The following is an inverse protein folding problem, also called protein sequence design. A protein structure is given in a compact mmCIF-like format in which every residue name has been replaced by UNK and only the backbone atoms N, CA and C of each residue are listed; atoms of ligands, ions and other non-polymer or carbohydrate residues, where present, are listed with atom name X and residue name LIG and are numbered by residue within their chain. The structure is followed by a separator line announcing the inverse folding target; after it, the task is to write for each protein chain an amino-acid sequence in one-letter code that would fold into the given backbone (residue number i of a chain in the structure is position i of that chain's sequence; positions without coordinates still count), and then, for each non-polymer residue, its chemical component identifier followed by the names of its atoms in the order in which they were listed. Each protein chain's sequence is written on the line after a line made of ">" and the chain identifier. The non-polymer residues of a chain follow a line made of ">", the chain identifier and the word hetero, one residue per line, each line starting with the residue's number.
data_IF_137232868035
#
_entry.id   IF_137232868035
#
_cell.length_a   1.000
_cell.length_b   1.000
_cell.length_c   1.000
_cell.angle_alpha   90.00
_cell.angle_beta   90.00
_cell.angle_gamma   90.00
#
_symmetry.space_group_name_H-M   'P 1'
#
loop_
_entity.id
_entity.type
_entity.pdbx_description
1 polymer ?
#
# COMPACT_ATOMS: atom_id res chain seq x y z
N UNK A 1 5.04 -24.24 4.25
CA UNK A 1 4.87 -24.92 5.60
C UNK A 1 5.27 -23.95 6.60
N UNK A 2 4.23 -23.62 7.57
CA UNK A 2 4.60 -23.00 8.47
C UNK A 2 6.11 -22.63 9.36
N UNK A 3 6.41 -22.39 9.33
CA UNK A 3 7.70 -22.52 9.65
C UNK A 3 9.36 -22.06 9.25
N UNK A 4 8.86 -21.50 7.75
CA UNK A 4 10.02 -20.69 6.74
C UNK A 4 10.23 -19.64 7.29
N UNK A 5 11.49 -19.29 8.63
CA UNK A 5 11.88 -18.28 8.96
C UNK A 5 12.16 -16.62 8.12
N UNK A 6 12.12 -16.86 6.55
CA UNK A 6 12.29 -15.70 6.04
C UNK A 6 11.46 -15.93 4.83
N UNK A 7 11.11 -14.78 4.48
CA UNK A 7 10.34 -14.25 3.46
C UNK A 7 10.95 -14.09 1.82
N UNK A 8 12.33 -14.59 1.70
CA UNK A 8 13.23 -14.91 0.59
C UNK A 8 12.91 -15.51 0.10
N UNK A 9 12.21 -16.50 0.59
CA UNK A 9 12.38 -17.94 -0.26
C UNK A 9 11.56 -18.57 -0.79
N UNK A 10 11.36 -18.61 -2.09
CA UNK A 10 10.01 -19.03 -3.16
C UNK A 10 9.21 -20.28 -2.14
N UNK A 11 7.79 -20.06 -2.57
CA UNK A 11 6.35 -20.87 -1.29
C UNK A 11 6.49 -20.70 0.18
N UNK A 12 6.99 -19.34 0.36
CA UNK A 12 6.59 -18.80 1.73
C UNK A 12 5.23 -18.62 1.88
N UNK A 13 4.26 -18.87 3.16
CA UNK A 13 3.39 -18.71 2.97
C UNK A 13 2.52 -16.96 2.99
N UNK A 14 1.92 -16.71 2.12
CA UNK A 14 1.35 -15.23 1.85
C UNK A 14 -0.19 -15.20 2.96
N UNK A 15 -0.24 -14.42 4.02
CA UNK A 15 -1.33 -14.63 4.91
C UNK A 15 -2.05 -14.22 3.92
N UNK A 16 -3.79 -14.68 3.19
CA UNK A 16 -4.65 -14.10 2.67
C UNK A 16 -5.71 -14.01 3.62
N UNK A 17 -6.17 -12.87 3.90
CA UNK A 17 -7.04 -12.41 5.01
C UNK A 17 -8.60 -12.45 3.73
N UNK A 18 -9.25 -13.34 3.93
CA UNK A 18 -10.52 -13.08 3.06
C UNK A 18 -11.65 -12.40 3.98
N UNK A 19 -12.07 -10.77 3.69
CA UNK A 19 -13.19 -10.42 4.41
C UNK A 19 -14.86 -10.92 4.15
N UNK A 20 -16.06 -10.64 4.81
CA UNK A 20 -17.03 -11.01 4.08
C UNK A 20 -17.43 -9.89 3.00
N UNK A 21 -18.59 -10.05 2.47
CA UNK A 21 -18.80 -9.54 1.53
C UNK A 21 -18.96 -7.67 1.23
N UNK A 22 -19.88 -7.58 2.91
CA UNK A 22 -20.39 -6.38 3.16
C UNK A 22 -19.33 -5.95 3.37
N UNK A 23 -18.22 -6.26 4.32
CA UNK A 23 -16.80 -5.62 4.64
C UNK A 23 -16.31 -5.59 3.25
N UNK A 24 -15.88 -6.11 2.93
CA UNK A 24 -15.00 -6.04 1.56
C UNK A 24 -15.76 -4.69 0.51
N UNK A 25 -17.11 -4.27 0.79
CA UNK A 25 -18.00 -3.64 -0.19
C UNK A 25 -17.85 -2.26 0.76
N UNK A 26 -17.78 -2.19 1.79
CA UNK A 26 -17.85 -0.69 2.34
C UNK A 26 -16.07 -0.76 2.46
N UNK A 27 -15.45 -1.46 2.05
CA UNK A 27 -14.04 -1.39 2.66
C UNK A 27 -13.31 -0.75 1.12
N UNK A 28 -13.94 -1.09 -0.10
CA UNK A 28 -13.60 -0.87 -1.67
C UNK A 28 -14.38 0.38 -1.52
N UNK A 29 -15.53 0.50 -1.40
CA UNK A 29 -15.89 2.58 -1.53
C UNK A 29 -14.89 3.66 -0.33
N UNK A 30 -14.62 2.88 0.91
CA UNK A 30 -13.88 3.81 1.64
C UNK A 30 -12.30 3.93 1.44
N UNK A 31 -12.02 2.88 0.58
CA UNK A 31 -10.61 2.90 -0.19
C UNK A 31 -10.54 4.06 -1.39
N UNK A 32 -11.87 3.88 -2.27
CA UNK A 32 -11.60 4.58 -3.10
C UNK A 32 -11.90 5.96 -3.53
N UNK A 33 -12.67 6.61 -1.78
CA UNK A 33 -12.56 7.77 -1.08
C UNK A 33 -11.15 8.30 -0.30
N UNK A 34 -10.61 7.61 0.01
CA UNK A 34 -9.30 7.84 0.35
C UNK A 34 -8.57 8.07 -0.33
N UNK A 35 -8.24 7.25 -2.12
CA UNK A 35 -7.89 7.25 -3.01
C UNK A 35 -7.88 8.68 -3.18
N UNK A 36 -9.49 8.91 -3.92
CA UNK A 36 -9.81 10.31 -4.40
C UNK A 36 -9.13 11.71 -3.24
N UNK A 37 -9.18 11.44 -2.22
CA UNK A 37 -9.01 12.63 -1.09
C UNK A 37 -7.34 12.73 -1.83
N UNK A 38 -6.73 11.86 -1.58
CA UNK A 38 -5.09 11.49 -1.25
C UNK A 38 -4.31 12.32 -2.79
N UNK A 39 -5.02 11.68 -3.81
CA UNK A 39 -4.52 12.35 -5.20
C UNK A 39 -5.09 13.66 -5.53
N UNK A 40 -6.16 14.27 -4.44
CA UNK A 40 -6.13 16.13 -5.17
C UNK A 40 -5.55 16.62 -4.08
N UNK A 41 -4.96 15.88 -3.01
CA UNK A 41 -3.97 16.33 -2.05
C UNK A 41 -3.09 16.64 -2.66
N UNK A 42 -2.14 15.84 -3.75
CA UNK A 42 -1.23 15.95 -4.38
C UNK A 42 0.18 15.25 -3.11
N UNK A 43 -0.52 13.99 -2.73
CA UNK A 43 0.46 12.95 -1.15
C UNK A 43 0.90 12.27 -2.49
N UNK A 44 0.57 11.57 -3.16
CA UNK A 44 0.84 10.64 -4.29
C UNK A 44 2.15 11.68 -4.98
N UNK A 45 3.40 10.61 -5.21
CA UNK A 45 4.54 10.87 -5.94
C UNK A 45 3.78 11.05 -7.35
N UNK A 46 4.44 11.77 -8.39
CA UNK A 46 4.00 11.56 -9.80
C UNK A 46 4.19 9.62 -10.27
N UNK A 47 5.71 9.86 -9.53
CA UNK A 47 5.92 8.55 -9.95
C UNK A 47 5.47 7.15 -9.22
N UNK A 48 4.34 7.61 -8.69
CA UNK A 48 3.78 5.93 -7.86
C UNK A 48 2.73 5.77 -8.64
N UNK A 49 3.04 4.09 -9.06
CA UNK A 49 1.81 3.49 -10.45
C UNK A 49 0.91 2.59 -9.07
N UNK A 50 1.45 2.46 -7.67
CA UNK A 50 1.06 1.11 -7.60
C UNK A 50 0.01 1.80 -6.63
N UNK A 51 -1.25 0.94 -6.79
CA UNK A 51 -2.70 1.89 -6.01
C UNK A 51 -3.02 2.64 -6.55
N UNK A 52 -2.69 3.50 -7.69
CA UNK A 52 -3.38 4.54 -8.04
C UNK A 52 -4.50 3.93 -9.12
N UNK A 53 -5.29 5.37 -9.31
CA UNK A 53 -6.72 4.96 -10.48
C UNK A 53 -5.94 4.95 -11.62
N UNK A 54 -5.84 4.35 -12.63
CA UNK A 54 -5.32 4.34 -13.95
C UNK A 54 -3.92 3.92 -14.08
N UNK A 55 -3.33 3.91 -13.58
CA UNK A 55 -1.79 3.42 -13.36
C UNK A 55 -1.73 1.97 -13.40
N UNK A 56 -0.35 1.19 -14.67
CA UNK A 56 -0.51 0.25 -14.84
C UNK A 56 0.90 -0.38 -14.55
N UNK A 57 1.15 -1.87 -13.96
CA UNK A 57 3.03 -1.62 -14.14
C UNK A 57 3.65 -1.77 -15.49
N UNK A 58 2.65 -1.77 -16.33
CA UNK A 58 3.31 -1.12 -17.69
C UNK A 58 3.86 -0.19 -17.61
N UNK A 59 3.07 1.20 -17.31
CA UNK A 59 3.27 2.62 -17.09
C UNK A 59 4.98 2.81 -16.37
N UNK A 60 4.98 1.95 -15.34
CA UNK A 60 6.17 2.03 -14.32
C UNK A 60 7.24 1.21 -15.31
N UNK A 61 6.86 0.49 -15.95
CA UNK A 61 8.35 -0.12 -16.90
C UNK A 61 8.87 0.98 -18.02
N UNK A 62 7.74 1.37 -18.53
CA UNK A 62 7.82 1.92 -19.53
C UNK A 62 8.67 4.03 -19.31
N UNK A 63 8.31 3.86 -17.69
CA UNK A 63 9.03 5.47 -17.42
C UNK A 63 10.28 5.08 -16.87
N UNK A 64 10.85 3.73 -16.45
CA UNK A 64 11.55 3.32 -15.98
C UNK A 64 12.87 3.40 -17.36
N UNK A 65 12.44 2.72 -18.47
CA UNK A 65 13.00 2.83 -19.83
C UNK A 65 12.95 3.90 -20.11
N UNK A 66 12.69 4.95 -19.96
CA UNK A 66 12.80 6.55 -20.43
C UNK A 66 13.64 7.16 -19.71
N UNK A 67 13.73 6.62 -18.23
CA UNK A 67 14.49 7.30 -17.58
C UNK A 67 16.09 6.71 -18.04
N UNK A 68 15.95 5.70 -17.96
CA UNK A 68 17.52 4.84 -18.25
C UNK A 68 18.03 5.40 -19.53
N UNK A 69 17.12 5.54 -20.23
CA UNK A 69 17.72 6.27 -22.04
C UNK A 69 18.07 7.64 -21.73
N UNK A 70 17.11 8.16 -21.40
CA UNK A 70 17.20 9.85 -21.23
C UNK A 70 18.54 10.30 -20.30
N UNK A 71 18.78 9.73 -19.30
CA UNK A 71 19.74 9.95 -18.09
C UNK A 71 21.25 9.14 -18.50
N UNK A 72 21.51 8.16 -19.22
CA UNK A 72 22.32 7.17 -19.45
C UNK A 72 22.99 6.59 -17.76
N UNK A 73 21.30 6.02 -17.19
CA UNK A 73 21.83 5.59 -16.13
C UNK A 73 22.56 4.16 -16.26
N UNK A 74 23.43 3.87 -15.17
CA UNK A 74 24.28 2.63 -15.21
C UNK A 74 23.95 1.67 -14.34
N UNK A 75 23.37 2.19 -13.49
CA UNK A 75 22.84 1.15 -12.15
C UNK A 75 21.47 1.74 -11.66
N UNK A 76 21.02 0.15 -11.18
CA UNK A 76 19.53 0.49 -10.28
C UNK A 76 19.36 0.21 -9.30
N UNK A 77 19.32 0.74 -8.10
CA UNK A 77 18.64 0.03 -6.87
C UNK A 77 17.17 -0.21 -6.69
N UNK A 78 17.48 -1.91 -6.17
CA UNK A 78 16.08 -1.57 -6.10
C UNK A 78 15.86 -2.37 -4.75
N UNK A 79 15.25 -1.84 -4.12
CA UNK A 79 14.54 -2.03 -2.73
C UNK A 79 13.18 -2.79 -2.30
N UNK A 80 13.23 -3.62 -1.85
CA UNK A 80 12.13 -4.29 -1.06
C UNK A 80 11.79 -4.23 0.02
N UNK A 81 10.40 -3.87 0.52
CA UNK A 81 10.39 -3.71 2.20
C UNK A 81 9.65 -5.27 2.48
N UNK A 82 10.26 -5.77 3.51
CA UNK A 82 9.61 -7.47 3.44
C UNK A 82 8.57 -6.72 5.00
N UNK A 83 7.69 -7.57 4.80
CA UNK A 83 6.19 -7.74 5.28
C UNK A 83 5.79 -5.75 5.34
N UNK A 84 5.58 -5.69 4.14
CA UNK A 84 5.07 -3.92 4.54
C UNK A 84 3.66 -3.63 5.16
N UNK A 85 3.03 -5.19 4.67
CA UNK A 85 1.37 -4.90 5.30
C UNK A 85 1.49 -5.03 6.86
N UNK A 86 2.03 -6.15 7.37
CA UNK A 86 2.30 -6.60 8.94
C UNK A 86 3.14 -5.68 9.41
N UNK A 87 4.05 -5.31 8.69
CA UNK A 87 4.85 -4.14 9.58
C UNK A 87 4.30 -2.51 9.79
N UNK A 88 3.55 -2.08 9.32
CA UNK A 88 2.85 -0.65 9.46
C UNK A 88 2.53 -0.43 11.18
N UNK A 89 3.28 0.67 11.48
CA UNK A 89 3.01 1.21 12.33
C UNK A 89 1.40 1.85 12.46
N UNK A 90 0.50 1.48 12.92
CA UNK A 90 -1.09 2.56 12.48
C UNK A 90 -1.24 3.62 13.28
N UNK A 91 -0.67 4.14 14.09
CA UNK A 91 -0.70 4.82 15.31
C UNK A 91 0.31 6.01 14.15
N UNK A 92 1.41 5.68 13.77
CA UNK A 92 2.23 6.54 12.77
C UNK A 92 1.78 7.01 11.58
N UNK A 93 0.51 5.86 10.78
CA UNK A 93 -0.20 5.70 9.69
C UNK A 93 -1.24 6.68 10.25
N UNK A 94 -2.38 6.76 10.87
CA UNK A 94 -3.29 7.45 11.01
C UNK A 94 -2.76 8.99 11.88
N UNK A 95 -1.76 9.52 12.22
CA UNK A 95 -0.67 10.74 12.39
C UNK A 95 -0.50 10.89 10.78
N UNK A 96 0.29 10.81 10.49
CA UNK A 96 0.68 10.75 9.01
C UNK A 96 -0.54 11.53 8.13
N UNK A 97 -1.77 10.67 8.25
CA UNK A 97 -2.87 11.01 7.19
C UNK A 97 -3.56 12.65 7.40
N UNK A 98 -3.60 12.27 9.12
CA UNK A 98 -4.21 13.76 9.46
C UNK A 98 -2.99 14.84 9.07
N UNK A 99 -1.56 14.75 9.19
CA UNK A 99 -1.06 16.25 8.74
C UNK A 99 -0.83 16.34 7.76
N UNK A 100 -0.99 15.37 6.58
CA UNK A 100 -1.65 15.46 5.28
C UNK A 100 -2.61 16.22 4.60
N UNK A 101 -3.76 16.22 5.77
CA UNK A 101 -4.68 16.54 5.65
C UNK A 101 -6.02 15.61 4.99
N UNK A 102 -5.94 14.60 4.97
CA UNK A 102 -6.94 13.50 4.84
C UNK A 102 -8.04 13.38 6.22
N UNK A 103 -9.24 14.13 5.67
CA UNK A 103 -10.49 13.82 6.77
C UNK A 103 -10.26 12.92 7.96
N UNK A 104 -10.53 13.68 9.32
CA UNK A 104 -10.83 13.06 10.38
C UNK A 104 -11.85 12.31 10.06
N UNK A 105 -12.66 11.95 9.47
CA UNK A 105 -13.95 11.02 9.63
C UNK A 105 -13.41 9.80 8.86
N UNK A 106 -12.59 9.90 7.78
CA UNK A 106 -12.27 8.76 7.03
C UNK A 106 -10.72 8.36 7.90
N UNK A 107 -9.89 9.04 8.40
CA UNK A 107 -8.73 8.28 9.50
C UNK A 107 -9.32 7.77 10.99
N UNK A 108 -10.41 7.90 11.39
CA UNK A 108 -11.34 7.41 12.13
C UNK A 108 -12.18 6.34 11.86
N UNK A 109 -12.37 6.20 10.66
CA UNK A 109 -13.09 4.81 9.86
C UNK A 109 -12.41 3.60 10.10
N UNK A 110 -11.01 4.33 9.52
CA UNK A 110 -9.64 3.54 9.16
C UNK A 110 -9.15 3.22 10.66
N UNK A 111 -9.21 3.53 11.81
CA UNK A 111 -8.80 3.29 13.19
C UNK A 111 -9.78 2.28 13.62
N UNK A 112 -11.48 2.56 13.54
CA UNK A 112 -12.27 1.68 13.83
C UNK A 112 -12.24 0.29 12.95
N UNK A 113 -11.78 0.45 11.54
CA UNK A 113 -11.83 -0.85 10.70
C UNK A 113 -10.52 -1.65 11.68
N UNK A 114 -9.64 -1.53 11.90
CA UNK A 114 -8.25 -2.43 12.84
C UNK A 114 -8.55 -2.32 13.59
N UNK A 115 -9.50 -1.92 14.87
CA UNK A 115 -9.23 -2.11 16.26
C UNK A 115 -10.00 -3.33 16.30
N UNK A 116 -9.61 -4.18 17.14
CA UNK A 116 -10.07 -5.78 17.57
C UNK A 116 -9.11 -6.55 16.60
N UNK A 117 -9.06 -6.41 15.30
CA UNK A 117 -8.66 -7.06 14.44
C UNK A 117 -7.13 -7.64 14.25
N UNK A 118 -6.39 -8.86 14.82
CA UNK A 118 -5.45 -9.63 14.88
C UNK A 118 -4.75 -10.25 13.87
N UNK A 119 -3.95 -9.68 12.80
CA UNK A 119 -3.92 -10.66 11.82
C UNK A 119 -2.51 -11.90 12.47
N UNK A 120 -2.59 -13.02 12.80
CA UNK A 120 -2.41 -14.14 13.37
C UNK A 120 -1.21 -14.65 11.99
N UNK A 121 -0.29 -13.95 12.53
CA UNK A 121 1.20 -15.02 11.62
C UNK A 121 1.44 -16.02 12.20
N UNK A 122 0.62 -16.98 11.63
CA UNK A 122 1.34 -18.81 11.89
C UNK A 122 2.43 -19.91 10.96
#
# INVERSE_FOLDING_TARGET
>A
KPGKSSYHMAGVHHPEVLTEGHHQLNNSIMAQDTIQHVELLGILLIMQFSGCLGHSTMDSIHLLILIIEKNQVVSILALDVKGAYPSVDLEVLYHELHLVGVPLALVDWLRRWYVGRRTKLT
#
